data_IF_712609504887
#
_entry.id   IF_712609504887
#
_cell.length_a   1.000
_cell.length_b   1.000
_cell.length_c   1.000
_cell.angle_alpha   90.00
_cell.angle_beta   90.00
_cell.angle_gamma   90.00
#
_symmetry.space_group_name_H-M   'P 1'
#
loop_
_entity.id
_entity.type
_entity.pdbx_description
1 polymer ?
#
# COMPACT_ATOMS: atom_id res chain seq x y z
N UNK A 1 12.35 -48.66 10.96
CA UNK A 1 12.36 -46.89 10.40
C UNK A 1 10.70 -47.07 10.69
N UNK A 2 10.48 -46.44 12.12
CA UNK A 2 8.81 -45.62 11.58
C UNK A 2 8.87 -44.33 11.21
N UNK A 3 8.15 -44.38 10.30
CA UNK A 3 7.78 -42.78 9.61
C UNK A 3 6.63 -41.92 10.93
N UNK A 4 7.33 -41.32 11.37
CA UNK A 4 6.89 -39.98 12.03
C UNK A 4 5.76 -39.34 11.19
N UNK A 5 4.87 -39.52 10.85
CA UNK A 5 3.92 -38.87 10.27
C UNK A 5 3.19 -37.80 11.02
N UNK A 6 4.06 -36.69 10.99
CA UNK A 6 3.61 -35.34 11.41
C UNK A 6 2.41 -34.75 10.95
N UNK A 7 0.86 -35.57 11.50
CA UNK A 7 0.42 -34.69 10.84
C UNK A 7 -0.39 -33.69 10.89
N UNK A 8 0.43 -32.55 11.02
CA UNK A 8 -0.47 -31.25 11.08
C UNK A 8 -1.54 -30.32 10.66
N UNK A 9 -2.71 -31.64 10.85
CA UNK A 9 -3.72 -30.41 10.58
C UNK A 9 -4.63 -29.59 10.97
N UNK A 10 -4.58 -28.18 10.74
CA UNK A 10 -5.26 -27.55 11.75
C UNK A 10 -6.67 -27.65 12.19
N UNK A 11 -6.65 -28.16 13.37
CA UNK A 11 -7.92 -28.08 14.15
C UNK A 11 -9.13 -27.16 13.47
N UNK A 12 -9.95 -26.94 13.09
CA UNK A 12 -11.21 -25.84 12.99
C UNK A 12 -11.73 -25.10 14.43
N UNK A 13 -10.71 -24.46 14.78
CA UNK A 13 -11.46 -23.81 16.31
C UNK A 13 -12.46 -23.04 15.49
N UNK A 14 -13.96 -22.78 15.86
CA UNK A 14 -14.73 -21.92 15.69
C UNK A 14 -14.52 -20.76 16.23
N UNK A 15 -14.12 -19.69 15.82
CA UNK A 15 -13.64 -18.37 16.15
C UNK A 15 -15.07 -17.68 16.67
N UNK A 16 -15.24 -17.04 18.07
CA UNK A 16 -16.12 -16.31 18.48
C UNK A 16 -16.53 -15.29 17.18
N UNK A 17 -18.21 -15.05 17.41
CA UNK A 17 -18.87 -14.35 16.46
C UNK A 17 -18.35 -12.92 17.11
N UNK A 18 -17.81 -12.15 16.25
CA UNK A 18 -18.11 -10.52 16.72
C UNK A 18 -19.06 -9.78 16.45
N UNK A 19 -19.18 -8.93 17.56
CA UNK A 19 -20.28 -8.50 18.26
C UNK A 19 -20.75 -7.33 17.24
N UNK A 20 -21.75 -6.65 16.42
CA UNK A 20 -22.38 -6.43 15.73
C UNK A 20 -21.65 -4.68 15.54
N UNK A 21 -21.78 -3.96 17.13
CA UNK A 21 -21.03 -2.71 17.49
C UNK A 21 -19.84 -2.51 16.96
N UNK A 22 -18.42 -3.98 17.26
CA UNK A 22 -17.59 -3.40 17.01
C UNK A 22 -17.44 -3.67 15.38
N UNK A 23 -18.22 -4.41 14.78
CA UNK A 23 -17.75 -4.82 12.99
C UNK A 23 -17.98 -2.95 13.07
N UNK A 24 -19.37 -2.27 12.88
CA UNK A 24 -19.18 -0.98 12.79
C UNK A 24 -18.33 -0.25 13.06
N UNK A 25 -17.57 -0.41 14.34
CA UNK A 25 -16.60 0.69 14.98
C UNK A 25 -15.01 0.37 13.99
N UNK A 26 -15.48 -1.03 13.87
CA UNK A 26 -14.14 -1.44 12.79
C UNK A 26 -13.98 -0.78 10.83
N UNK A 27 -15.48 -1.36 10.71
CA UNK A 27 -15.85 -0.17 9.54
C UNK A 27 -15.63 1.05 9.22
N UNK A 28 -15.96 1.84 10.50
CA UNK A 28 -15.77 3.08 10.69
C UNK A 28 -14.46 3.64 10.63
N UNK A 29 -13.11 2.81 11.84
CA UNK A 29 -12.09 2.89 11.15
C UNK A 29 -11.17 2.63 10.17
N UNK A 30 -11.71 1.27 9.21
CA UNK A 30 -11.25 0.42 8.02
C UNK A 30 -11.80 1.87 7.05
N UNK A 31 -13.09 2.74 7.04
CA UNK A 31 -13.32 3.30 5.98
C UNK A 31 -12.46 4.88 6.04
N UNK A 32 -11.91 5.08 7.71
CA UNK A 32 -10.53 6.01 7.56
C UNK A 32 -9.61 5.43 6.53
N UNK A 33 -9.17 4.43 7.54
CA UNK A 33 -7.53 3.61 7.12
C UNK A 33 -7.84 3.08 5.60
N UNK A 34 -8.83 2.94 4.78
CA UNK A 34 -8.69 2.25 3.55
C UNK A 34 -8.57 3.96 2.83
N UNK A 35 -8.91 4.66 3.36
CA UNK A 35 -8.56 6.46 2.93
C UNK A 35 -9.74 6.78 1.86
N UNK A 36 -10.93 5.54 1.48
CA UNK A 36 -12.06 6.15 1.08
C UNK A 36 -12.69 7.65 0.59
N UNK A 37 -12.48 8.38 1.92
CA UNK A 37 -13.09 9.60 1.85
C UNK A 37 -11.69 10.73 1.62
N UNK A 38 -10.77 10.26 1.59
CA UNK A 38 -9.51 11.11 0.83
C UNK A 38 -9.47 10.65 -0.34
N UNK A 39 -10.17 9.18 -0.85
CA UNK A 39 -10.20 9.06 -2.47
C UNK A 39 -11.58 9.99 -3.20
N UNK A 40 -12.68 10.31 -2.21
CA UNK A 40 -13.78 10.82 -2.98
C UNK A 40 -13.12 12.43 -3.08
N UNK A 41 -12.45 12.91 -1.89
CA UNK A 41 -11.49 14.57 -1.82
C UNK A 41 -10.51 14.23 -3.20
N UNK A 42 -9.77 13.80 -2.82
CA UNK A 42 -8.42 13.91 -4.47
C UNK A 42 -9.43 13.73 -5.92
N UNK A 43 -10.34 12.70 -5.79
CA UNK A 43 -11.23 12.50 -6.64
C UNK A 43 -12.24 13.78 -7.40
N UNK A 44 -12.54 14.49 -6.10
CA UNK A 44 -12.99 16.00 -6.50
C UNK A 44 -11.85 16.95 -7.39
N UNK A 45 -10.78 17.35 -6.15
CA UNK A 45 -9.77 17.95 -6.78
C UNK A 45 -9.32 17.50 -8.35
N UNK A 46 -9.36 16.58 -8.69
CA UNK A 46 -8.56 16.07 -9.69
C UNK A 46 -9.86 16.35 -10.97
N UNK A 47 -11.17 16.18 -10.42
CA UNK A 47 -11.90 16.21 -11.28
C UNK A 47 -12.42 18.20 -11.80
N UNK A 48 -12.12 19.10 -10.56
CA UNK A 48 -12.33 20.21 -10.18
C UNK A 48 -11.43 21.61 -11.07
N UNK A 49 -9.96 20.87 -10.53
CA UNK A 49 -8.71 21.48 -10.52
C UNK A 49 -8.00 21.37 -11.02
N UNK A 50 -7.69 20.05 -11.52
CA UNK A 50 -6.35 19.44 -12.12
C UNK A 50 -6.91 19.60 -13.59
N UNK A 51 -8.23 18.16 -13.71
CA UNK A 51 -8.63 17.97 -15.03
C UNK A 51 -8.64 19.02 -16.06
N UNK A 52 -9.77 20.37 -16.11
CA UNK A 52 -9.92 21.30 -16.56
C UNK A 52 -8.57 21.91 -17.16
N UNK A 53 -7.26 22.00 -16.54
CA UNK A 53 -5.82 22.34 -17.20
C UNK A 53 -5.40 21.45 -17.70
N UNK A 54 -5.50 20.36 -17.92
CA UNK A 54 -4.60 19.03 -18.53
C UNK A 54 -5.17 19.51 -19.81
N UNK A 55 -3.65 19.03 -20.73
CA UNK A 55 -4.11 18.76 -22.28
C UNK A 55 -4.72 17.28 -22.34
N UNK A 56 -5.20 16.97 -23.55
CA UNK A 56 -5.72 16.04 -24.11
C UNK A 56 -4.62 14.49 -24.02
N UNK A 57 -3.71 14.53 -23.82
CA UNK A 57 -2.22 13.85 -23.84
C UNK A 57 -2.37 13.23 -22.43
N UNK A 58 -2.06 14.85 -21.57
CA UNK A 58 -2.39 14.01 -20.14
C UNK A 58 -3.49 13.69 -19.55
N UNK A 59 -4.41 13.98 -20.14
CA UNK A 59 -5.72 13.20 -20.08
C UNK A 59 -5.90 11.67 -20.01
N UNK A 60 -5.58 11.48 -21.52
CA UNK A 60 -5.17 10.13 -22.10
C UNK A 60 -3.96 9.44 -21.11
N UNK A 61 -3.39 9.94 -20.35
CA UNK A 61 -2.25 9.21 -20.00
C UNK A 61 -2.68 8.83 -18.42
N UNK A 62 -3.50 10.05 -17.77
CA UNK A 62 -4.28 9.99 -16.70
C UNK A 62 -5.09 8.47 -16.47
N UNK A 63 -5.89 8.15 -17.60
CA UNK A 63 -6.99 7.30 -17.70
C UNK A 63 -6.14 6.38 -17.85
N UNK A 64 -5.20 5.77 -19.07
CA UNK A 64 -4.47 4.69 -19.07
C UNK A 64 -3.70 4.32 -18.01
N UNK A 65 -2.74 4.83 -17.24
CA UNK A 65 -2.10 4.48 -15.80
C UNK A 65 -3.58 4.35 -14.91
N UNK A 66 -4.47 5.00 -14.53
CA UNK A 66 -5.58 4.45 -13.70
C UNK A 66 -6.44 2.69 -14.56
N UNK A 67 -6.06 2.99 -15.64
CA UNK A 67 -7.10 1.72 -16.32
C UNK A 67 -5.98 0.16 -16.06
N UNK A 68 -4.82 0.73 -16.13
CA UNK A 68 -3.87 -0.21 -15.60
C UNK A 68 -3.83 -0.83 -14.13
N UNK A 69 -4.11 -0.14 -12.74
CA UNK A 69 -4.23 -0.36 -11.82
C UNK A 69 -5.69 -0.77 -11.92
N UNK A 70 -6.73 -0.44 -12.36
CA UNK A 70 -8.29 -0.91 -11.95
C UNK A 70 -8.07 -2.68 -12.98
N UNK A 71 -6.93 -2.74 -14.15
CA UNK A 71 -6.89 -4.23 -14.52
C UNK A 71 -6.67 -4.78 -13.69
N UNK A 72 -5.89 -4.93 -12.94
CA UNK A 72 -5.18 -5.33 -11.56
C UNK A 72 -6.32 -6.24 -10.58
N UNK A 73 -7.35 -4.85 -9.90
CA UNK A 73 -8.18 -5.06 -9.23
C UNK A 73 -9.22 -6.24 -10.06
N UNK A 74 -9.86 -5.93 -11.03
CA UNK A 74 -10.69 -7.02 -12.06
C UNK A 74 -10.07 -8.74 -12.45
N UNK A 75 -8.65 -8.69 -12.40
CA UNK A 75 -7.88 -9.67 -12.38
C UNK A 75 -7.72 -10.63 -11.07
N UNK A 76 -7.55 -9.97 -10.30
CA UNK A 76 -7.69 -10.71 -8.84
C UNK A 76 -8.90 -11.02 -8.09
N UNK A 77 -9.82 -10.43 -8.52
CA UNK A 77 -11.54 -10.00 -8.02
C UNK A 77 -11.93 -11.72 -8.94
N UNK A 78 -11.39 -12.03 -10.54
CA UNK A 78 -12.13 -12.89 -11.74
C UNK A 78 -11.23 -14.37 -11.04
N UNK A 79 -9.70 -13.47 -10.52
CA UNK A 79 -9.07 -15.38 -9.61
C UNK A 79 -9.59 -15.69 -8.82
N UNK A 80 -10.33 -14.72 -7.50
CA UNK A 80 -11.28 -15.26 -6.33
C UNK A 80 -12.07 -16.35 -6.49
N UNK A 81 -12.91 -16.54 -7.56
CA UNK A 81 -14.00 -16.94 -7.78
C UNK A 81 -13.09 -18.63 -8.65
N UNK A 82 -11.82 -18.58 -8.58
CA UNK A 82 -11.11 -20.06 -9.54
C UNK A 82 -10.99 -20.90 -8.43
N UNK A 83 -11.13 -22.19 -9.02
CA UNK A 83 -11.04 -23.43 -7.75
C UNK A 83 -9.46 -23.53 -8.38
N UNK A 84 -8.40 -24.42 -7.18
CA UNK A 84 -7.48 -24.66 -7.38
C UNK A 84 -6.93 -25.30 -8.61
N UNK A 85 -7.79 -26.45 -8.91
CA UNK A 85 -7.52 -26.75 -10.13
C UNK A 85 -7.84 -26.70 -11.31
N UNK A 86 -8.11 -25.20 -11.46
CA UNK A 86 -7.94 -24.14 -12.60
C UNK A 86 -6.69 -23.11 -12.50
N UNK A 87 -6.20 -23.30 -11.86
CA UNK A 87 -5.44 -22.20 -11.48
C UNK A 87 -3.41 -22.63 -11.75
N UNK A 88 -3.25 -22.54 -12.73
CA UNK A 88 -1.97 -23.12 -13.88
C UNK A 88 -0.83 -21.68 -13.75
N UNK A 89 0.33 -22.36 -14.42
CA UNK A 89 1.32 -21.26 -14.75
C UNK A 89 0.86 -19.81 -15.70
N UNK A 90 -0.54 -20.10 -16.22
CA UNK A 90 -0.98 -19.24 -17.06
C UNK A 90 -1.38 -17.51 -15.88
N UNK A 91 -1.77 -18.37 -15.08
CA UNK A 91 -2.49 -17.02 -13.66
C UNK A 91 -1.22 -16.65 -13.09
N UNK A 92 0.02 -17.83 -13.09
CA UNK A 92 1.33 -17.32 -12.69
C UNK A 92 1.97 -15.99 -13.04
N UNK A 93 2.45 -16.63 -14.50
CA UNK A 93 2.60 -15.71 -15.14
C UNK A 93 1.97 -14.37 -15.75
N UNK A 94 0.94 -14.43 -15.58
CA UNK A 94 -0.43 -13.42 -15.32
C UNK A 94 0.37 -12.55 -14.59
N UNK A 95 0.33 -13.12 -13.21
CA UNK A 95 0.69 -12.26 -11.58
C UNK A 95 2.27 -11.49 -11.91
N UNK A 96 3.03 -12.20 -12.70
CA UNK A 96 4.19 -11.59 -12.84
C UNK A 96 4.36 -10.48 -13.85
N UNK A 97 3.62 -10.75 -14.77
CA UNK A 97 3.26 -9.47 -15.57
C UNK A 97 2.23 -8.56 -15.04
N UNK A 98 1.44 -8.74 -14.29
CA UNK A 98 0.89 -7.31 -13.70
C UNK A 98 1.41 -7.34 -12.30
N UNK A 99 3.01 -7.72 -11.93
CA UNK A 99 3.35 -7.10 -10.90
C UNK A 99 4.37 -6.39 -11.71
N UNK A 100 5.21 -6.45 -12.99
CA UNK A 100 5.64 -5.72 -13.35
C UNK A 100 5.16 -4.52 -14.52
N UNK A 101 3.86 -4.53 -14.80
CA UNK A 101 2.90 -3.52 -14.60
C UNK A 101 2.96 -2.70 -13.68
N UNK A 102 3.53 -2.86 -12.54
CA UNK A 102 3.23 -1.59 -11.38
C UNK A 102 4.32 -0.41 -11.41
N UNK A 103 5.49 -0.69 -12.71
CA UNK A 103 6.28 0.16 -13.32
C UNK A 103 5.49 1.19 -14.16
N UNK A 104 4.92 0.16 -14.99
CA UNK A 104 3.86 0.97 -16.41
C UNK A 104 3.21 1.96 -16.10
N UNK A 105 2.54 2.03 -15.19
CA UNK A 105 1.51 2.82 -15.04
C UNK A 105 1.61 4.67 -14.61
N UNK A 106 3.30 4.25 -13.62
CA UNK A 106 3.67 5.65 -13.33
C UNK A 106 4.70 6.02 -14.28
N UNK A 107 5.17 5.46 -15.02
CA UNK A 107 5.97 5.63 -16.24
C UNK A 107 4.84 6.38 -17.32
N UNK A 108 3.99 5.60 -17.53
CA UNK A 108 2.58 6.71 -18.42
C UNK A 108 2.31 7.79 -17.64
N UNK A 109 2.01 8.21 -16.43
CA UNK A 109 1.64 9.14 -15.98
C UNK A 109 2.67 9.93 -15.87
N UNK A 110 4.06 9.56 -15.77
CA UNK A 110 5.10 10.54 -15.96
C UNK A 110 5.24 11.01 -17.27
N UNK A 111 5.85 10.01 -18.33
CA UNK A 111 6.16 10.34 -19.46
C UNK A 111 5.24 11.40 -20.23
N UNK A 112 3.70 11.32 -19.93
CA UNK A 112 2.54 12.22 -20.84
C UNK A 112 2.37 13.45 -19.86
N UNK A 113 3.03 13.84 -18.70
CA UNK A 113 2.53 14.83 -17.65
C UNK A 113 1.42 14.32 -16.94
N UNK A 114 0.70 12.75 -17.19
CA UNK A 114 -0.87 12.78 -16.94
C UNK A 114 -0.91 12.60 -15.33
N UNK A 115 0.11 12.96 -14.43
CA UNK A 115 0.14 12.61 -13.20
C UNK A 115 -1.22 13.42 -12.42
N UNK A 116 -2.09 13.02 -11.94
CA UNK A 116 -2.73 13.43 -11.01
C UNK A 116 -3.46 12.63 -9.45
N UNK A 117 -3.83 13.68 -8.65
CA UNK A 117 -4.25 13.40 -6.90
C UNK A 117 -4.63 12.28 -6.93
N UNK A 118 -5.98 11.93 -7.93
CA UNK A 118 -6.83 10.82 -7.96
C UNK A 118 -6.05 9.63 -8.30
N UNK A 119 -5.19 9.62 -9.20
CA UNK A 119 -4.50 8.72 -10.62
C UNK A 119 -3.62 8.05 -9.15
N UNK A 120 -2.97 8.76 -8.02
CA UNK A 120 -1.60 8.04 -7.23
C UNK A 120 -2.29 7.69 -6.18
N UNK A 121 -3.55 7.79 -6.06
CA UNK A 121 -3.83 7.40 -4.68
C UNK A 121 -4.79 5.99 -5.38
N UNK A 122 -5.20 5.98 -6.51
CA UNK A 122 -5.77 4.97 -6.90
C UNK A 122 -4.65 3.97 -7.20
N UNK A 123 -3.81 4.15 -7.86
CA UNK A 123 -2.59 3.39 -7.79
C UNK A 123 -2.44 2.76 -6.76
N UNK A 124 -2.06 3.53 -5.51
CA UNK A 124 -1.79 2.81 -4.25
C UNK A 124 -3.43 1.79 -3.07
N UNK A 125 -3.85 2.13 -3.89
CA UNK A 125 -5.60 1.35 -3.09
C UNK A 125 -5.75 0.65 -4.26
N UNK A 126 -6.13 0.74 -5.12
CA UNK A 126 -6.76 -0.16 -6.41
C UNK A 126 -5.76 -1.03 -7.32
N UNK A 127 -4.44 -0.27 -7.65
CA UNK A 127 -3.41 -1.11 -8.01
C UNK A 127 -2.43 -1.65 -7.02
N UNK A 128 -1.90 -1.10 -6.20
CA UNK A 128 -1.56 -2.30 -4.98
C UNK A 128 -2.21 -3.22 -3.61
N UNK A 129 -2.52 -2.44 -3.00
CA UNK A 129 -3.02 -2.77 -1.82
C UNK A 129 -4.14 -3.74 -2.15
N UNK A 130 -5.59 -3.20 -2.65
CA UNK A 130 -6.71 -4.24 -2.89
C UNK A 130 -6.49 -5.65 -3.41
N UNK A 131 -5.76 -5.65 -4.71
CA UNK A 131 -5.30 -6.62 -5.68
C UNK A 131 -4.82 -7.56 -4.37
N UNK A 132 -3.77 -6.81 -3.72
CA UNK A 132 -2.88 -8.17 -2.99
C UNK A 132 -3.67 -8.43 -1.50
N UNK A 133 -4.73 -7.77 -0.85
CA UNK A 133 -5.35 -8.33 0.16
C UNK A 133 -6.44 -9.47 -0.46
N UNK A 134 -6.99 -9.61 -1.86
CA UNK A 134 -7.69 -10.16 -2.85
C UNK A 134 -7.30 -11.15 -2.87
N UNK A 135 -5.56 -11.36 -3.36
CA UNK A 135 -4.84 -12.31 -3.23
C UNK A 135 -4.44 -13.36 -2.28
N UNK A 136 -4.22 -12.26 -0.88
CA UNK A 136 -4.30 -12.97 0.22
C UNK A 136 -5.26 -13.73 1.21
N UNK A 137 -6.71 -12.87 1.09
CA UNK A 137 -7.70 -13.70 1.54
C UNK A 137 -7.84 -15.05 0.51
N UNK A 138 -7.53 -15.03 -1.05
CA UNK A 138 -8.09 -16.06 -1.55
C UNK A 138 -6.75 -17.20 -1.54
N UNK A 139 -5.93 -16.81 -0.78
CA UNK A 139 -4.59 -17.72 -0.21
C UNK A 139 -5.02 -18.41 0.86
N UNK A 140 -5.38 -17.46 1.49
CA UNK A 140 -6.02 -18.35 3.09
C UNK A 140 -6.95 -19.26 3.21
N UNK A 141 -7.91 -19.02 1.85
CA UNK A 141 -9.36 -19.79 1.98
C UNK A 141 -8.87 -20.88 1.61
N UNK A 142 -8.19 -21.04 0.49
CA UNK A 142 -7.44 -22.12 0.37
C UNK A 142 -6.54 -23.27 1.17
N UNK A 143 -6.04 -22.73 2.41
CA UNK A 143 -5.25 -23.07 3.25
C UNK A 143 -3.38 -22.73 2.60
N UNK A 144 -3.01 -22.12 1.85
CA UNK A 144 -1.66 -21.68 1.26
C UNK A 144 -1.36 -20.61 2.07
N UNK A 145 -1.96 -19.96 2.67
CA UNK A 145 -1.73 -19.09 3.94
C UNK A 145 -2.55 -19.09 5.05
N UNK A 146 -1.86 -18.91 6.42
CA UNK A 146 -2.85 -18.28 7.58
C UNK A 146 -3.41 -17.48 7.40
N UNK A 147 -4.68 -17.36 7.85
CA UNK A 147 -5.12 -16.29 8.30
C UNK A 147 -4.76 -15.20 9.17
N UNK A 148 -3.52 -15.38 10.57
CA UNK A 148 -3.03 -14.61 11.17
C UNK A 148 -1.88 -14.08 10.11
N UNK A 149 -1.51 -14.33 9.26
CA UNK A 149 -0.62 -13.82 8.09
C UNK A 149 -1.20 -12.51 7.48
N UNK A 150 -2.40 -12.90 6.71
CA UNK A 150 -3.67 -11.90 6.25
C UNK A 150 -4.00 -10.64 7.21
N UNK A 151 -3.90 -10.91 8.42
CA UNK A 151 -4.14 -10.05 9.87
C UNK A 151 -2.96 -9.44 9.31
N UNK A 152 -1.68 -9.77 9.94
CA UNK A 152 -0.42 -8.96 9.88
C UNK A 152 -0.32 -7.87 8.54
N UNK A 153 -0.58 -8.42 7.87
CA UNK A 153 -0.72 -8.09 6.43
C UNK A 153 -1.36 -6.43 6.21
N UNK A 154 -2.92 -7.23 6.43
CA UNK A 154 -3.83 -5.84 6.13
C UNK A 154 -3.18 -4.87 7.45
N UNK A 155 -3.35 -5.21 8.67
CA UNK A 155 -2.95 -4.71 9.54
C UNK A 155 -2.04 -3.49 9.68
N UNK A 156 -0.82 -4.38 9.13
CA UNK A 156 0.52 -3.18 9.07
C UNK A 156 0.10 -2.38 7.98
N UNK A 157 -0.72 -2.41 7.04
CA UNK A 157 -1.12 -1.52 6.13
C UNK A 157 -1.93 -0.67 5.88
N UNK A 158 -2.66 -0.81 6.54
CA UNK A 158 -4.14 0.07 7.69
C UNK A 158 -3.07 0.82 8.07
N UNK A 159 -2.42 0.55 9.11
CA UNK A 159 -1.42 1.15 10.13
C UNK A 159 -0.70 2.17 9.36
N UNK A 160 0.09 1.69 8.57
CA UNK A 160 1.06 2.34 8.16
C UNK A 160 -0.03 3.86 7.24
N UNK A 161 -1.01 3.48 6.68
CA UNK A 161 -1.39 4.20 5.86
C UNK A 161 -2.38 5.57 6.59
N UNK A 162 -3.27 5.34 7.84
CA UNK A 162 -3.34 5.70 8.68
C UNK A 162 -2.48 6.77 9.74
N UNK A 163 -0.73 6.30 9.61
CA UNK A 163 -0.13 7.37 10.63
C UNK A 163 0.27 8.24 9.05
N UNK A 164 0.36 7.86 8.32
CA UNK A 164 0.86 8.81 7.08
C UNK A 164 -0.47 10.00 6.47
N UNK A 165 -1.79 9.42 6.73
CA UNK A 165 -3.21 10.59 6.89
C UNK A 165 -3.20 11.58 7.52
N UNK A 166 -2.90 10.54 9.21
CA UNK A 166 -2.67 11.80 10.38
C UNK A 166 -1.47 12.42 10.09
N UNK A 167 -0.64 12.02 9.63
CA UNK A 167 0.74 13.48 9.54
C UNK A 167 0.61 14.46 8.09
N UNK A 168 0.09 13.64 7.63
CA UNK A 168 -0.28 14.85 6.08
C UNK A 168 -1.65 15.94 6.30
N UNK A 169 -2.39 15.61 7.44
CA UNK A 169 -3.49 16.39 8.03
C UNK A 169 -2.85 17.17 8.38
N UNK A 170 -2.11 16.83 9.53
CA UNK A 170 -1.01 18.08 10.57
C UNK A 170 -0.11 18.50 9.62
N UNK A 171 0.06 18.34 9.13
CA UNK A 171 1.52 18.91 7.90
C UNK A 171 0.75 19.80 6.78
N UNK A 172 -0.62 20.08 6.49
CA UNK A 172 -1.28 20.54 5.99
C UNK A 172 -0.51 19.99 4.25
N UNK A 173 -0.46 18.83 4.12
CA UNK A 173 0.14 17.94 2.61
C UNK A 173 1.80 18.56 2.48
N UNK A 174 2.18 18.68 2.79
CA UNK A 174 4.16 19.46 2.52
C UNK A 174 4.74 18.35 2.59
N UNK A 175 4.46 17.10 3.38
CA UNK A 175 5.05 16.23 3.32
C UNK A 175 5.22 14.95 2.10
N UNK A 176 6.22 15.31 1.04
CA UNK A 176 5.98 14.14 0.06
C UNK A 176 6.65 12.63 0.51
N UNK A 177 6.13 12.05 0.58
CA UNK A 177 6.29 10.35 0.49
C UNK A 177 7.51 9.96 -0.18
N UNK A 178 8.32 10.60 -1.28
CA UNK A 178 9.17 10.73 -1.40
C UNK A 178 10.51 10.75 -1.19
N UNK A 179 10.33 11.14 -0.01
CA UNK A 179 11.83 11.34 0.59
C UNK A 179 12.41 9.93 1.00
N UNK A 180 12.28 8.39 0.73
CA UNK A 180 12.70 7.42 0.67
C UNK A 180 14.20 7.41 0.08
N UNK A 181 15.19 6.83 0.70
CA UNK A 181 16.24 6.67 -0.14
C UNK A 181 15.98 5.78 -1.16
N UNK A 182 16.59 6.14 -2.44
CA UNK A 182 16.08 4.77 -3.37
C UNK A 182 16.77 3.24 -3.20
N UNK A 183 17.86 3.19 -2.26
CA UNK A 183 18.86 1.74 -2.63
C UNK A 183 18.59 0.80 -1.14
N UNK A 184 17.17 1.21 -0.31
CA UNK A 184 18.00 0.96 1.59
C UNK A 184 16.41 -0.47 1.36
N UNK A 185 17.08 -1.45 1.52
CA UNK A 185 16.58 -3.06 1.79
C UNK A 185 15.65 -2.58 2.68
N UNK A 186 15.25 -1.81 3.96
CA UNK A 186 13.96 -1.47 4.22
C UNK A 186 13.11 -0.37 3.74
N UNK A 187 13.30 0.38 2.24
CA UNK A 187 12.23 0.57 1.66
C UNK A 187 11.05 0.19 1.71
N UNK A 188 9.95 1.00 1.71
CA UNK A 188 8.23 0.58 1.61
C UNK A 188 8.40 -0.42 -0.11
N UNK A 189 9.42 0.31 -0.91
CA UNK A 189 9.07 -0.55 -2.00
C UNK A 189 9.77 -1.97 -2.46
N UNK A 190 10.75 -2.17 -1.63
CA UNK A 190 11.10 -2.95 -1.70
C UNK A 190 10.56 -4.23 -0.32
N UNK A 191 10.28 -3.93 0.12
CA UNK A 191 9.32 -4.42 1.03
C UNK A 191 8.08 -5.20 0.57
N UNK A 192 7.02 -4.06 -0.19
CA UNK A 192 5.99 -4.61 -1.34
C UNK A 192 6.60 -5.86 -2.21
N UNK A 193 7.42 -5.24 -3.17
CA UNK A 193 8.12 -6.07 -4.14
C UNK A 193 8.29 -7.82 -3.67
N UNK A 194 8.94 -8.14 -2.06
CA UNK A 194 9.29 -9.05 -1.10
C UNK A 194 8.03 -9.68 -1.29
N UNK A 195 7.31 -9.02 -0.78
CA UNK A 195 5.56 -9.34 -0.20
C UNK A 195 5.17 -9.82 -1.56
N UNK A 196 5.10 -9.58 -2.83
CA UNK A 196 4.68 -10.01 -3.63
C UNK A 196 5.28 -11.17 -4.83
N UNK A 197 6.58 -10.97 -4.64
CA UNK A 197 7.02 -12.13 -5.05
C UNK A 197 6.88 -13.24 -3.90
N UNK A 198 6.55 -13.04 -2.61
CA UNK A 198 6.57 -14.44 -1.95
C UNK A 198 4.73 -14.31 -2.19
N UNK A 199 3.94 -13.75 -2.32
CA UNK A 199 2.93 -14.22 -2.98
C UNK A 199 2.40 -14.97 -4.39
N UNK A 200 3.37 -14.56 -5.19
CA UNK A 200 3.48 -15.10 -6.40
C UNK A 200 3.77 -16.59 -6.14
N UNK A 201 4.86 -17.29 -5.31
CA UNK A 201 5.33 -18.10 -5.38
C UNK A 201 4.08 -18.90 -4.51
N UNK A 202 3.79 -18.37 -3.56
CA UNK A 202 2.88 -19.39 -2.88
C UNK A 202 1.46 -19.52 -3.32
N UNK A 203 1.10 -18.89 -4.56
CA UNK A 203 -0.20 -19.12 -5.28
C UNK A 203 0.25 -19.50 -6.20
N UNK A 204 1.29 -20.07 -6.85
CA UNK A 204 2.03 -20.71 -7.90
C UNK A 204 1.99 -22.15 -7.74
N UNK A 205 1.88 -22.97 -9.23
CA UNK A 205 1.96 -24.54 -8.85
C UNK A 205 3.21 -24.78 -7.95
N UNK A 206 4.62 -24.27 -7.95
CA UNK A 206 5.72 -24.45 -6.97
C UNK A 206 4.99 -24.50 -5.60
N UNK A 207 4.11 -23.90 -5.22
CA UNK A 207 3.77 -23.29 -3.89
C UNK A 207 2.80 -24.72 -3.39
N UNK A 208 2.23 -25.26 -4.15
CA UNK A 208 2.10 -26.74 -3.60
C UNK A 208 3.31 -27.58 -3.48
N UNK A 209 4.39 -27.88 -3.97
CA UNK A 209 5.53 -28.64 -3.24
C UNK A 209 6.19 -28.56 -2.76
N UNK A 210 5.80 -27.07 -2.27
CA UNK A 210 6.66 -26.64 -1.08
C UNK A 210 6.00 -27.43 0.19
N UNK A 211 6.72 -27.76 0.78
CA UNK A 211 6.35 -28.95 2.09
C UNK A 211 5.53 -27.29 3.38
N UNK A 212 4.56 -27.60 3.56
CA UNK A 212 3.71 -27.09 4.57
C UNK A 212 4.40 -25.56 5.72
N UNK A 213 5.76 -26.22 6.19
CA UNK A 213 6.73 -25.61 7.40
C UNK A 213 7.15 -25.06 6.38
N UNK A 214 8.05 -24.91 5.48
CA UNK A 214 8.65 -24.11 4.56
C UNK A 214 7.82 -23.09 3.75
N UNK A 215 6.80 -23.13 3.63
CA UNK A 215 5.26 -22.13 3.67
C UNK A 215 5.43 -21.33 4.66
N UNK A 216 5.27 -21.69 5.67
CA UNK A 216 4.93 -21.29 6.61
C UNK A 216 6.11 -20.20 7.27
N UNK A 217 7.34 -20.49 7.00
CA UNK A 217 8.39 -20.18 7.45
C UNK A 217 8.76 -18.48 6.33
N UNK A 218 8.53 -19.13 5.30
CA UNK A 218 8.72 -18.22 4.17
C UNK A 218 7.61 -16.93 4.36
N UNK A 219 6.17 -17.33 4.39
CA UNK A 219 5.14 -16.06 5.37
C UNK A 219 5.78 -15.14 6.45
N UNK A 220 6.07 -16.07 7.53
CA UNK A 220 6.70 -15.78 8.39
C UNK A 220 7.64 -14.51 8.41
N UNK A 221 8.66 -14.94 7.17
CA UNK A 221 9.55 -14.24 7.36
C UNK A 221 9.53 -12.95 6.79
N UNK A 222 8.73 -13.49 5.72
CA UNK A 222 7.87 -11.85 5.08
C UNK A 222 6.94 -11.13 5.83
N UNK A 223 6.58 -11.42 6.79
CA UNK A 223 5.45 -10.79 7.62
C UNK A 223 6.68 -9.84 8.65
N UNK A 224 7.16 -10.73 9.54
CA UNK A 224 8.61 -9.88 9.83
C UNK A 224 9.17 -8.70 9.54
N UNK A 225 9.87 -8.79 7.95
CA UNK A 225 9.86 -8.05 7.18
C UNK A 225 8.96 -7.02 6.61
N UNK A 226 7.66 -6.99 6.43
CA UNK A 226 6.54 -6.07 5.99
C UNK A 226 6.69 -5.54 7.70
N UNK A 227 6.50 -5.49 8.59
CA UNK A 227 6.49 -4.78 9.95
C UNK A 227 7.50 -4.10 10.16
N UNK A 228 8.96 -4.85 10.11
CA UNK A 228 9.82 -3.88 10.45
C UNK A 228 10.02 -2.67 9.20
N UNK A 229 9.38 -2.96 7.89
CA UNK A 229 9.72 -1.75 7.23
C UNK A 229 8.94 -0.80 7.15
N UNK A 230 7.30 -0.97 7.91
CA UNK A 230 6.52 -0.38 8.44
C UNK A 230 6.58 0.28 9.49
N UNK A 231 7.11 0.02 10.73
CA UNK A 231 7.25 0.62 11.50
C UNK A 231 9.08 1.91 11.03
N UNK A 232 9.55 1.27 10.25
CA UNK A 232 10.91 2.68 10.05
C UNK A 232 10.37 3.26 9.19
N UNK A 233 9.02 2.80 8.28
CA UNK A 233 8.61 3.97 7.17
C UNK A 233 7.96 5.22 8.18
N UNK A 234 6.87 5.02 8.38
CA UNK A 234 6.23 5.88 9.85
C UNK A 234 7.48 6.47 10.79
N UNK A 235 8.49 5.91 11.40
CA UNK A 235 9.82 6.64 11.99
C UNK A 235 10.29 7.96 11.07
N UNK A 236 10.36 7.21 9.89
CA UNK A 236 10.81 8.50 8.67
C UNK A 236 9.70 9.44 8.60
N UNK A 237 8.19 9.40 8.38
CA UNK A 237 7.41 10.55 8.56
C UNK A 237 7.37 10.85 9.25
N UNK A 238 7.75 10.34 10.70
CA UNK A 238 7.39 11.15 12.14
C UNK A 238 8.76 12.27 11.90
N UNK A 239 9.84 12.06 11.40
CA UNK A 239 11.06 12.60 11.67
C UNK A 239 11.07 14.11 10.63
N UNK A 240 10.44 13.38 9.36
CA UNK A 240 10.28 14.40 8.00
C UNK A 240 8.96 15.28 8.83
N UNK A 241 8.02 15.35 9.49
CA UNK A 241 7.23 16.10 10.41
C UNK A 241 7.96 16.87 11.08
N UNK A 242 9.03 16.25 11.59
CA UNK A 242 10.11 17.39 13.00
C UNK A 242 10.79 18.38 12.26
N UNK A 243 11.23 17.85 10.88
CA UNK A 243 11.98 18.61 10.37
C UNK A 243 11.68 19.73 9.39
N UNK A 244 10.24 19.31 9.17
CA UNK A 244 9.19 20.66 8.79
C UNK A 244 8.96 21.76 9.87
N UNK A 245 8.73 21.17 10.94
CA UNK A 245 8.13 22.09 11.74
C UNK A 245 9.55 23.14 12.59
N UNK A 246 10.74 22.14 12.45
CA UNK A 246 11.89 23.37 12.75
C UNK A 246 12.17 24.32 11.72
N UNK A 247 12.18 23.73 10.02
CA UNK A 247 12.38 24.74 9.13
C UNK A 247 10.75 25.74 9.20
N UNK A 248 9.92 25.73 9.72
CA UNK A 248 9.10 26.82 9.83
C UNK A 248 9.42 27.51 10.60
N UNK A 249 9.42 26.86 12.02
CA UNK A 249 10.43 27.64 13.23
C UNK A 249 11.37 28.49 13.01
N UNK A 250 12.38 28.13 11.94
CA UNK A 250 13.68 28.86 11.80
C UNK A 250 13.14 30.11 10.84
N UNK A 251 12.02 29.93 9.80
CA UNK A 251 11.77 30.85 8.83
C UNK A 251 10.86 31.83 9.50
N UNK A 252 10.18 31.42 10.36
CA UNK A 252 9.82 32.75 11.60
C UNK A 252 10.54 33.34 12.00
N UNK A 253 11.44 32.91 13.04
CA UNK A 253 12.54 33.95 13.79
C UNK A 253 13.36 34.57 12.62
N UNK A 254 13.49 34.14 11.21
CA UNK A 254 14.36 35.39 10.08
C UNK A 254 13.43 36.07 9.83
N UNK A 255 12.02 36.02 9.48
CA UNK A 255 11.25 37.31 9.11
C UNK A 255 11.34 38.39 10.01
N UNK A 256 10.94 37.65 11.63
CA UNK A 256 10.79 38.37 12.67
C UNK A 256 12.31 39.47 13.06
N UNK A 257 13.12 38.77 12.93
CA UNK A 257 14.53 39.44 12.82
C UNK A 257 14.95 40.40 12.02
N UNK A 258 13.95 40.15 10.58
CA UNK A 258 14.35 41.31 9.39
C UNK A 258 13.01 42.62 9.80
N UNK A 259 11.97 42.07 10.15
CA UNK A 259 10.93 43.21 10.61
C UNK A 259 11.46 44.22 11.60
N UNK A 260 12.25 43.25 12.82
CA UNK A 260 12.74 44.04 13.62
C UNK A 260 14.53 45.01 12.84
N UNK A 261 15.31 44.98 12.51
CA UNK A 261 16.17 45.35 11.25
C UNK A 261 15.30 46.74 10.84
N UNK A 262 14.45 46.64 10.39
CA UNK A 262 13.57 47.01 9.53
C UNK A 262 12.85 48.40 10.13
N UNK A 263 12.59 48.40 11.38
CA UNK A 263 12.09 49.29 12.22
C UNK A 263 13.09 50.23 12.42
N UNK A 264 14.07 49.08 13.12
CA UNK A 264 15.19 50.25 13.56
C UNK A 264 15.94 51.32 12.25
N UNK A 265 16.12 50.81 11.40
CA UNK A 265 16.36 51.52 10.65
C UNK A 265 15.43 52.65 10.19
N UNK A 266 14.02 52.37 10.79
CA UNK A 266 13.38 53.44 10.11
C UNK A 266 12.98 54.57 11.09
N UNK A 267 14.33 54.24 12.12
CA UNK A 267 13.58 55.21 13.58
C UNK A 267 14.82 56.02 13.74
N UNK A 268 15.76 55.76 12.90
CA UNK A 268 17.09 56.94 12.55
C UNK A 268 16.92 57.60 11.53
#
# INVERSE_FOLDING_TARGET
MKESDTNCKPKHEKYPEIPKHILEKMAGVAARATGVNLAFEKYRETRDEEWPKMTTEQKLGAVAATAVSFGRLVRESVKLGKPDSERGWTDTIGDVIFAASDGLDGMIARGTGGKTAFGGLADQLLGDKVPRWIKEFSMASRGRLSAAHVIIRIGRDLYVTYQRDKITEETGGAISVDASPKSDLFSGKFSTFNSLVTNILLDSPLGEEIPGCAREALATATDAHLVVTGIASVKRLKDNQRRLEQEKLRQEKLNLNKMLQSHETAAL
#
